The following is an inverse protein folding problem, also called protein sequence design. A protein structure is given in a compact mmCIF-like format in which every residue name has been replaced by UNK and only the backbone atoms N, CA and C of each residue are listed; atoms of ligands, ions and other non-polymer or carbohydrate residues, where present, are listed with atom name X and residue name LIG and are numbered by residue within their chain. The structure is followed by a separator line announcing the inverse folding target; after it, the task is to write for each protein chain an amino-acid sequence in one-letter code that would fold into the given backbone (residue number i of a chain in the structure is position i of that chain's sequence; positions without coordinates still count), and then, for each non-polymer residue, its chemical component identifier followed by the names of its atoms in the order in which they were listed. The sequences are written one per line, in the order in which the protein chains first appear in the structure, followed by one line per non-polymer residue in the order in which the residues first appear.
data_IF_742453399694
#
_entry.id   IF_742453399694
#
_cell.length_a   1.000
_cell.length_b   1.000
_cell.length_c   1.000
_cell.angle_alpha   90.00
_cell.angle_beta   90.00
_cell.angle_gamma   90.00
#
_symmetry.space_group_name_H-M   'P 1'
#
loop_
_entity.id
_entity.type
_entity.pdbx_description
1 polymer ?
#
# COMPACT_ATOMS: atom_id res chain seq x y z
N UNK A 1 12.01 21.33 -23.62
CA UNK A 1 11.39 21.80 -22.85
C UNK A 1 11.61 21.13 -21.28
N UNK A 2 12.61 21.63 -20.76
CA UNK A 2 13.05 21.83 -19.30
C UNK A 2 12.18 22.42 -18.27
N UNK A 3 11.23 21.56 -17.98
CA UNK A 3 10.15 22.66 -16.78
C UNK A 3 10.45 23.69 -16.47
N UNK A 4 9.96 24.85 -17.52
CA UNK A 4 10.42 26.39 -16.50
C UNK A 4 9.50 26.51 -15.29
N UNK A 5 10.68 26.51 -13.96
CA UNK A 5 10.13 26.57 -12.75
C UNK A 5 9.23 27.53 -12.46
N UNK A 6 9.09 28.75 -13.28
CA UNK A 6 8.04 30.11 -12.91
C UNK A 6 6.89 29.20 -13.32
N UNK A 7 6.20 28.68 -13.76
CA UNK A 7 4.97 27.78 -13.18
C UNK A 7 4.50 26.49 -12.62
N UNK A 8 5.67 26.59 -11.42
CA UNK A 8 5.17 25.34 -10.80
C UNK A 8 4.70 25.72 -9.53
N UNK A 9 3.46 25.23 -9.48
CA UNK A 9 2.71 25.51 -8.07
C UNK A 9 2.90 24.74 -7.39
N UNK A 10 3.62 24.98 -5.74
CA UNK A 10 3.56 24.48 -4.91
C UNK A 10 2.67 24.25 -3.87
N UNK A 11 2.42 22.76 -3.85
CA UNK A 11 1.15 22.07 -3.29
C UNK A 11 1.81 21.27 -2.01
N UNK A 12 0.87 21.37 -0.82
CA UNK A 12 1.27 20.90 0.30
C UNK A 12 -0.15 20.03 0.78
N UNK A 13 0.27 19.00 1.11
CA UNK A 13 -0.36 17.95 0.52
C UNK A 13 -1.21 17.64 2.41
N UNK A 14 -2.48 16.79 2.20
CA UNK A 14 -3.10 16.66 3.52
C UNK A 14 -2.11 15.81 4.13
N UNK A 15 -2.35 16.24 5.53
CA UNK A 15 -1.40 14.76 6.30
C UNK A 15 -2.10 13.73 6.19
N UNK A 16 -1.44 12.56 6.05
CA UNK A 16 -1.81 11.26 5.84
C UNK A 16 -1.42 9.81 6.94
N UNK A 17 -2.23 9.02 6.77
CA UNK A 17 -2.04 8.01 8.21
C UNK A 17 -1.92 6.65 7.39
N UNK A 18 -0.97 5.57 7.36
CA UNK A 18 -1.14 4.44 6.74
C UNK A 18 -0.99 3.26 7.28
N UNK A 19 -2.28 2.56 7.72
CA UNK A 19 -2.58 1.29 8.36
C UNK A 19 -2.55 -0.03 7.72
N UNK A 20 -1.38 -0.59 8.22
CA UNK A 20 -1.61 -2.02 7.66
C UNK A 20 -2.02 -3.48 8.48
N UNK A 21 -2.66 -3.56 8.36
CA UNK A 21 -3.55 -4.74 9.30
C UNK A 21 -3.10 -6.58 8.44
N UNK A 22 -2.72 -7.18 9.45
CA UNK A 22 -2.49 -8.41 9.39
C UNK A 22 -3.27 -8.96 10.53
N UNK A 23 -3.72 -10.42 9.97
CA UNK A 23 -4.97 -11.28 11.19
C UNK A 23 -4.05 -12.65 10.78
N UNK A 24 -3.71 -14.05 11.63
CA UNK A 24 -3.05 -14.79 11.20
C UNK A 24 -3.54 -15.40 12.46
N UNK A 25 -3.62 -17.28 11.98
CA UNK A 25 -3.81 -18.51 12.76
C UNK A 25 -2.82 -19.31 12.58
N UNK A 26 -2.76 -20.21 13.30
CA UNK A 26 -1.88 -21.33 12.87
C UNK A 26 -2.34 -22.67 13.75
N UNK A 27 -3.06 -23.73 12.97
CA UNK A 27 -3.46 -25.08 13.28
C UNK A 27 -2.05 -25.74 13.40
N UNK A 28 -1.94 -26.77 14.31
CA UNK A 28 -1.22 -27.22 14.97
C UNK A 28 -1.51 -28.79 14.44
N UNK A 29 -0.93 -29.54 13.98
CA UNK A 29 -1.13 -30.84 13.50
C UNK A 29 0.39 -31.84 13.71
N UNK A 30 -0.05 -32.03 15.13
CA UNK A 30 1.06 -33.10 16.20
C UNK A 30 1.13 -34.60 15.47
N UNK A 31 0.45 -35.04 14.85
CA UNK A 31 0.51 -36.45 14.49
C UNK A 31 1.19 -36.40 13.02
N UNK A 32 1.63 -35.37 12.54
CA UNK A 32 2.46 -34.41 11.28
C UNK A 32 3.44 -34.03 11.54
N UNK A 33 3.85 -33.78 12.92
CA UNK A 33 5.10 -32.78 13.38
C UNK A 33 5.30 -31.72 12.47
N UNK A 34 4.22 -31.07 12.07
CA UNK A 34 3.52 -30.16 11.16
C UNK A 34 2.61 -28.86 11.38
N UNK A 35 2.75 -27.41 11.30
CA UNK A 35 1.66 -26.90 11.12
C UNK A 35 1.12 -26.26 10.16
N UNK A 36 0.18 -25.58 10.20
CA UNK A 36 -0.61 -24.51 8.70
C UNK A 36 -1.07 -23.54 9.40
N UNK A 37 -0.56 -22.19 9.17
CA UNK A 37 -0.62 -20.82 9.57
C UNK A 37 -1.83 -20.39 8.01
N UNK A 38 -3.42 -20.30 8.56
CA UNK A 38 -3.64 -19.02 7.36
C UNK A 38 -3.43 -17.89 7.84
N UNK A 39 -3.70 -16.88 6.96
CA UNK A 39 -3.55 -15.68 7.09
C UNK A 39 -4.22 -14.70 6.35
N UNK A 40 -4.74 -13.51 6.70
CA UNK A 40 -4.95 -12.52 5.84
C UNK A 40 -4.89 -11.38 6.17
N UNK A 41 -5.24 -10.24 5.42
CA UNK A 41 -5.05 -8.92 5.55
C UNK A 41 -5.14 -8.08 4.64
N UNK A 42 -4.93 -6.29 5.18
CA UNK A 42 -5.04 -5.52 4.19
C UNK A 42 -3.79 -3.90 4.49
N UNK A 43 -3.38 -3.79 3.32
CA UNK A 43 -2.81 -2.70 3.02
C UNK A 43 -3.62 -1.29 2.48
N UNK A 44 -2.68 -0.43 3.58
CA UNK A 44 -3.75 0.33 3.29
C UNK A 44 -5.36 0.95 3.85
N UNK A 45 -5.35 0.02 5.22
CA UNK A 45 -6.43 0.35 5.49
C UNK A 45 -7.39 1.63 5.61
N UNK A 46 -6.25 3.00 5.73
CA UNK A 46 -7.50 4.24 5.92
C UNK A 46 -7.75 4.44 3.94
N UNK A 47 -7.12 3.78 3.12
CA UNK A 47 -7.08 4.37 2.10
C UNK A 47 -6.84 5.67 1.78
N UNK A 48 -6.23 5.73 2.39
CA UNK A 48 -5.35 7.56 1.90
C UNK A 48 -4.74 7.75 0.49
N UNK A 49 -5.14 7.05 -0.29
CA UNK A 49 -3.93 7.42 -1.78
C UNK A 49 -4.61 8.38 -2.19
N UNK A 50 -3.69 9.22 -3.33
CA UNK A 50 -3.36 10.12 -4.07
C UNK A 50 -4.60 10.09 -4.92
N UNK A 51 -5.59 10.80 -4.95
CA UNK A 51 -6.51 10.90 -6.04
C UNK A 51 -6.32 11.74 -7.65
N UNK A 52 -5.73 12.85 -6.83
CA UNK A 52 -5.32 14.09 -8.27
C UNK A 52 -3.92 14.03 -8.82
N UNK A 53 -3.98 12.39 -9.50
CA UNK A 53 -2.42 12.04 -10.26
C UNK A 53 -2.67 13.04 -11.21
N UNK A 54 -1.24 14.19 -11.27
CA UNK A 54 -1.01 15.08 -13.03
C UNK A 54 -1.41 13.95 -13.96
N UNK A 55 -1.68 14.40 -15.22
CA UNK A 55 -1.79 13.72 -16.51
C UNK A 55 -1.71 14.24 -17.54
N UNK A 56 -1.06 13.52 -19.13
CA UNK A 56 -0.52 14.34 -19.78
C UNK A 56 1.37 14.55 -20.50
N UNK A 57 0.81 15.27 -21.36
CA UNK A 57 2.09 15.69 -21.82
C UNK A 57 3.38 16.66 -21.21
N UNK A 58 2.82 17.14 -20.63
CA UNK A 58 3.37 18.35 -19.43
C UNK A 58 3.22 17.74 -17.46
N UNK A 59 3.18 16.54 -17.72
CA UNK A 59 3.13 15.81 -16.16
C UNK A 59 4.18 16.33 -15.61
N UNK A 60 4.33 16.70 -13.93
CA UNK A 60 5.11 16.45 -13.29
C UNK A 60 4.90 14.59 -12.83
N UNK A 61 6.19 14.23 -13.03
CA UNK A 61 6.25 12.94 -13.04
C UNK A 61 6.89 12.94 -11.67
N UNK A 62 7.16 13.73 -10.91
CA UNK A 62 7.73 13.61 -9.30
C UNK A 62 6.42 14.11 -8.55
N UNK A 63 5.28 14.27 -9.07
CA UNK A 63 4.47 14.80 -8.32
C UNK A 63 3.37 13.29 -7.56
N UNK A 64 4.06 13.22 -6.29
CA UNK A 64 3.89 11.64 -5.57
C UNK A 64 3.44 12.13 -4.31
N UNK A 65 2.63 12.36 -3.82
CA UNK A 65 2.52 12.41 -1.91
C UNK A 65 1.44 10.89 -2.00
N UNK A 66 1.46 10.95 -0.51
CA UNK A 66 0.51 9.63 0.31
C UNK A 66 1.29 8.67 0.25
N UNK A 67 0.55 7.34 0.44
CA UNK A 67 0.94 6.20 0.58
C UNK A 67 1.30 5.31 -1.06
N UNK A 68 1.98 4.38 -1.04
CA UNK A 68 2.64 4.44 -2.77
C UNK A 68 1.32 3.54 -3.94
N UNK A 69 0.59 2.66 -2.56
CA UNK A 69 -0.62 1.80 -3.21
C UNK A 69 -1.81 1.96 -2.70
N UNK A 70 -3.18 2.09 -3.44
CA UNK A 70 -4.25 2.50 -3.02
C UNK A 70 -4.44 0.81 -2.28
N UNK A 71 -5.61 0.58 -1.30
CA UNK A 71 -5.90 -0.01 -0.37
C UNK A 71 -6.25 -1.36 -1.26
N UNK A 72 -5.44 -2.29 -0.48
CA UNK A 72 -5.16 -3.76 -1.18
C UNK A 72 -5.32 -4.87 0.02
N UNK A 73 -5.62 -6.05 -0.51
CA UNK A 73 -6.22 -7.54 0.26
C UNK A 73 -5.60 -8.38 -0.21
N UNK A 74 -5.23 -9.20 1.04
CA UNK A 74 -3.94 -10.18 0.79
C UNK A 74 -4.87 -11.72 1.60
N UNK A 75 -4.70 -13.01 1.34
CA UNK A 75 -4.59 -14.06 2.19
C UNK A 75 -3.96 -15.19 1.50
N UNK A 76 -2.98 -15.55 2.71
CA UNK A 76 -2.11 -16.64 2.11
C UNK A 76 -2.16 -17.81 3.03
N UNK A 77 -1.30 -19.06 2.83
CA UNK A 77 -1.56 -19.98 3.63
C UNK A 77 0.33 -19.92 3.71
N UNK A 78 0.66 -20.40 5.13
CA UNK A 78 1.91 -20.77 5.40
C UNK A 78 2.14 -22.23 6.67
N UNK A 79 3.19 -22.83 5.45
CA UNK A 79 3.59 -24.18 5.88
C UNK A 79 4.67 -24.32 6.52
N UNK A 80 4.44 -25.19 7.46
CA UNK A 80 5.76 -25.26 8.67
C UNK A 80 6.29 -27.11 9.07
N UNK A 81 7.27 -27.22 8.73
CA UNK A 81 7.91 -28.41 8.62
C UNK A 81 8.73 -28.67 9.97
#
# INVERSE_FOLDING_TARGET
DPGTPETDELFTSSNFMEINLKVAYTFELPRLDSSIELFSGTNNLTNNYQNNFDSGKNRDSGFIYGPAAPRSFFIGIRLFN
#
